data_IF_561541384876
#
_entry.id   IF_561541384876
#
_cell.length_a   1.000
_cell.length_b   1.000
_cell.length_c   1.000
_cell.angle_alpha   90.00
_cell.angle_beta   90.00
_cell.angle_gamma   90.00
#
_symmetry.space_group_name_H-M   'P 1'
#
loop_
_entity.id
_entity.type
_entity.pdbx_description
1 polymer ?
#
# COMPACT_ATOMS: atom_id res chain seq x y z
N UNK A 1 16.37 -5.93 -11.28
CA UNK A 1 16.63 -5.66 -9.76
C UNK A 1 17.69 -5.63 -9.21
N UNK A 2 19.28 -6.10 -9.82
CA UNK A 2 20.46 -5.53 -8.80
C UNK A 2 20.26 -4.12 -8.87
N UNK A 3 20.16 -2.83 -9.53
CA UNK A 3 20.57 -1.87 -9.67
C UNK A 3 19.51 -1.21 -9.09
N UNK A 4 18.01 -1.42 -8.64
CA UNK A 4 17.04 -0.79 -7.66
C UNK A 4 17.98 -1.22 -6.24
N UNK A 5 18.29 -2.13 -5.96
CA UNK A 5 18.47 -2.93 -4.66
C UNK A 5 19.74 -1.99 -4.50
N UNK A 6 21.13 -2.15 -5.44
CA UNK A 6 22.22 -1.46 -4.71
C UNK A 6 21.69 0.41 -5.02
N UNK A 7 20.81 0.75 -5.23
CA UNK A 7 20.54 2.07 -5.27
C UNK A 7 19.99 2.04 -4.41
N UNK A 8 18.89 1.77 -3.66
CA UNK A 8 18.35 1.98 -2.32
C UNK A 8 19.32 1.44 -1.26
N UNK A 9 20.27 0.51 -0.93
CA UNK A 9 21.04 0.50 -0.05
C UNK A 9 21.95 1.67 0.07
N UNK A 10 22.79 2.12 -0.73
CA UNK A 10 23.18 3.25 -1.54
C UNK A 10 22.65 4.79 -0.33
N UNK A 11 21.13 4.56 -0.69
CA UNK A 11 21.00 5.79 -0.60
C UNK A 11 20.58 5.42 1.20
N UNK A 12 20.18 4.48 1.46
CA UNK A 12 20.10 4.16 3.14
C UNK A 12 21.37 4.15 4.17
N UNK A 13 22.57 3.85 3.22
CA UNK A 13 24.00 4.04 4.18
C UNK A 13 24.27 5.53 4.08
N UNK A 14 23.84 6.33 3.02
CA UNK A 14 24.47 7.73 3.11
C UNK A 14 23.55 8.38 4.24
N UNK A 15 21.88 8.17 4.31
CA UNK A 15 20.64 9.19 5.01
C UNK A 15 21.40 8.29 6.33
N UNK A 16 21.79 6.96 6.63
CA UNK A 16 21.90 6.63 8.10
C UNK A 16 23.46 7.40 8.76
N UNK A 17 24.11 8.11 8.47
CA UNK A 17 25.10 8.82 8.61
C UNK A 17 24.50 10.27 9.12
N UNK A 18 23.34 10.33 8.39
CA UNK A 18 23.16 12.12 8.56
C UNK A 18 22.05 11.87 9.45
N UNK A 19 21.06 10.88 9.06
CA UNK A 19 19.99 10.62 10.45
C UNK A 19 19.74 8.73 11.00
N UNK A 20 20.76 8.87 11.70
CA UNK A 20 20.55 7.55 12.38
C UNK A 20 19.67 7.20 13.38
N UNK A 21 18.53 8.19 14.03
CA UNK A 21 17.53 7.81 14.31
C UNK A 21 16.30 7.24 13.32
N UNK A 22 16.47 7.68 12.02
CA UNK A 22 15.13 7.37 11.28
C UNK A 22 15.12 6.13 10.72
N UNK A 23 14.04 6.02 10.63
CA UNK A 23 13.95 4.04 10.20
C UNK A 23 13.39 4.71 8.59
N UNK A 24 14.20 3.13 7.74
CA UNK A 24 14.21 3.21 6.22
C UNK A 24 12.78 2.04 5.71
N UNK A 25 11.99 2.75 5.05
CA UNK A 25 10.66 1.65 4.71
C UNK A 25 10.89 1.42 3.19
N UNK A 26 10.90 0.08 3.03
CA UNK A 26 10.71 -0.74 1.52
C UNK A 26 9.50 -0.81 1.17
N UNK A 27 8.75 0.08 0.24
CA UNK A 27 7.34 -0.25 -0.15
C UNK A 27 6.94 -0.21 -1.34
N UNK A 28 7.21 -1.77 -1.87
CA UNK A 28 6.59 -1.95 -3.07
C UNK A 28 5.08 -1.98 -3.08
N UNK A 29 4.74 -2.27 -4.45
CA UNK A 29 3.06 -2.29 -4.67
C UNK A 29 2.17 -3.15 -4.21
N UNK A 30 2.75 -4.18 -3.98
CA UNK A 30 2.50 -5.78 -3.27
C UNK A 30 1.46 -7.22 -4.23
N UNK A 31 2.56 -6.28 -5.14
CA UNK A 31 2.45 -7.64 -6.65
C UNK A 31 3.34 -8.42 -6.86
N UNK A 32 3.12 -9.64 -7.28
CA UNK A 32 3.96 -10.88 -7.83
C UNK A 32 5.60 -10.15 -8.27
N UNK A 33 6.51 -10.91 -7.46
CA UNK A 33 7.80 -10.72 -7.88
C UNK A 33 8.53 -9.60 -7.17
N UNK A 34 8.00 -8.82 -6.29
CA UNK A 34 8.47 -7.85 -5.24
C UNK A 34 9.76 -8.34 -4.55
N UNK A 35 9.41 -9.86 -3.91
CA UNK A 35 10.47 -10.01 -3.19
C UNK A 35 12.02 -10.14 -4.03
N UNK A 36 11.89 -9.92 -5.55
CA UNK A 36 13.32 -9.75 -6.24
C UNK A 36 14.02 -8.94 -5.90
N UNK A 37 13.07 -7.35 -5.40
CA UNK A 37 13.25 -6.35 -5.28
C UNK A 37 13.86 -6.34 -3.59
N UNK A 38 13.52 -7.24 -2.60
CA UNK A 38 13.83 -6.92 -1.41
C UNK A 38 15.50 -6.81 -0.78
N UNK A 39 15.62 -5.43 -0.49
CA UNK A 39 17.14 -5.11 -0.17
C UNK A 39 17.84 -5.52 0.99
N UNK A 40 16.74 -6.49 1.80
CA UNK A 40 17.52 -7.02 3.16
C UNK A 40 17.39 -6.49 4.06
N UNK A 41 17.46 -7.30 4.78
CA UNK A 41 17.01 -7.01 6.37
C UNK A 41 18.08 -6.24 6.87
N UNK A 42 19.18 -6.13 7.00
CA UNK A 42 20.19 -4.59 7.39
C UNK A 42 19.27 -3.36 6.85
N UNK A 43 19.38 -3.61 6.18
CA UNK A 43 18.75 -1.88 5.05
C UNK A 43 17.13 -1.45 5.21
N UNK A 44 16.11 -2.55 5.70
CA UNK A 44 14.39 -2.15 5.62
C UNK A 44 14.22 -2.45 7.26
N UNK A 45 13.80 -1.42 8.12
CA UNK A 45 12.95 -0.92 9.04
C UNK A 45 11.68 -1.83 9.27
N UNK A 46 10.91 -1.07 8.28
CA UNK A 46 9.83 -1.72 8.19
C UNK A 46 9.55 -1.44 6.58
N UNK A 47 8.19 -2.00 6.04
CA UNK A 47 7.73 -2.63 4.77
C UNK A 47 6.14 -1.42 4.77
N UNK A 48 6.46 -0.52 3.47
CA UNK A 48 4.98 -0.58 3.02
C UNK A 48 4.32 -1.10 1.93
N UNK A 49 3.45 -1.09 1.89
CA UNK A 49 1.98 -1.32 0.77
C UNK A 49 1.21 -0.48 0.28
N UNK A 50 1.02 -0.76 -0.51
CA UNK A 50 0.27 0.43 -1.55
C UNK A 50 -1.47 -0.40 -1.59
N UNK A 51 -2.74 -0.22 -0.89
CA UNK A 51 -3.96 -0.45 -0.94
C UNK A 51 -4.76 0.94 -1.35
N UNK A 52 -5.21 0.78 -3.05
CA UNK A 52 -6.16 1.27 -3.40
C UNK A 52 -7.73 0.69 -3.70
N UNK A 53 -8.80 1.35 -3.45
CA UNK A 53 -9.69 0.75 -3.74
C UNK A 53 -10.79 1.32 -4.68
N UNK A 54 -11.14 0.79 -5.80
CA UNK A 54 -11.82 1.87 -6.88
C UNK A 54 -13.21 0.72 -6.98
N UNK A 55 -14.67 1.11 -6.73
CA UNK A 55 -15.34 0.42 -6.58
C UNK A 55 -15.49 -0.05 -8.17
N UNK A 56 -15.54 0.49 -9.06
CA UNK A 56 -15.81 0.13 -10.74
C UNK A 56 -14.93 -0.88 -11.06
N UNK A 57 -13.09 -0.77 -10.22
CA UNK A 57 -12.45 -2.00 -10.64
C UNK A 57 -12.44 -2.73 -9.89
N UNK A 58 -13.40 -2.83 -8.84
CA UNK A 58 -13.41 -4.18 -8.36
C UNK A 58 -14.53 -5.22 -8.63
N UNK A 59 -15.47 -4.13 -9.38
CA UNK A 59 -16.40 -5.14 -9.77
C UNK A 59 -16.46 -5.52 -11.21
N UNK A 60 -15.47 -4.82 -12.04
CA UNK A 60 -15.07 -5.04 -13.08
C UNK A 60 -14.13 -6.58 -13.22
N UNK A 61 -13.06 -6.40 -12.35
CA UNK A 61 -12.12 -7.36 -11.97
C UNK A 61 -12.95 -8.66 -11.30
N UNK A 62 -13.29 -8.44 -10.08
CA UNK A 62 -14.01 -9.46 -9.51
C UNK A 62 -15.32 -9.52 -8.83
N UNK A 63 -16.46 -9.12 -9.68
CA UNK A 63 -17.48 -9.25 -9.31
C UNK A 63 -18.43 -8.71 -8.53
N UNK A 64 -17.94 -8.14 -7.63
CA UNK A 64 -18.03 -7.38 -6.49
C UNK A 64 -17.00 -6.09 -6.01
N UNK A 65 -17.42 -5.42 -4.82
CA UNK A 65 -17.16 -4.74 -3.93
C UNK A 65 -15.81 -5.51 -2.68
N UNK A 66 -14.53 -4.88 -3.27
CA UNK A 66 -13.18 -5.93 -2.66
C UNK A 66 -12.97 -4.61 -1.55
N UNK A 67 -12.71 -5.54 -0.60
CA UNK A 67 -12.57 -4.76 1.10
C UNK A 67 -11.43 -4.55 1.30
N UNK A 68 -10.98 -4.03 2.08
CA UNK A 68 -9.64 -3.42 2.32
C UNK A 68 -8.47 -4.98 2.82
N UNK A 69 -9.25 -5.58 3.36
CA UNK A 69 -8.64 -6.84 4.01
C UNK A 69 -8.18 -8.10 2.78
N UNK A 70 -9.17 -7.68 1.73
CA UNK A 70 -8.92 -8.79 0.33
C UNK A 70 -8.09 -7.91 -0.20
N UNK A 71 -7.87 -6.84 -0.75
CA UNK A 71 -7.08 -5.91 -1.50
C UNK A 71 -5.31 -5.56 -0.85
N UNK A 72 -5.37 -6.03 0.60
CA UNK A 72 -4.30 -5.80 1.18
C UNK A 72 -3.82 -7.29 1.54
N UNK A 73 -4.32 -8.79 1.54
CA UNK A 73 -4.16 -9.74 2.06
C UNK A 73 -2.88 -9.94 1.08
N UNK A 74 -2.80 -10.55 -0.39
CA UNK A 74 -2.02 -10.86 -1.74
C UNK A 74 -0.54 -10.07 -1.31
N UNK A 75 -0.87 -8.77 -0.85
CA UNK A 75 0.87 -8.07 -0.62
C UNK A 75 1.32 -8.35 0.72
N UNK A 76 0.80 -8.29 1.23
CA UNK A 76 0.70 -8.95 2.95
C UNK A 76 1.38 -10.08 3.18
N UNK A 77 0.88 -11.36 2.43
CA UNK A 77 0.87 -12.77 2.44
C UNK A 77 2.69 -12.61 1.77
N UNK A 78 2.80 -11.88 0.65
CA UNK A 78 4.47 -12.24 -0.23
C UNK A 78 5.19 -11.21 1.29
N UNK A 79 5.13 -10.02 1.91
CA UNK A 79 6.40 -9.77 2.38
C UNK A 79 5.63 -9.95 4.09
N UNK A 80 5.03 -11.10 4.59
CA UNK A 80 5.54 -11.64 5.71
C UNK A 80 6.38 -12.64 5.96
N UNK A 81 6.93 -13.34 5.11
CA UNK A 81 7.89 -13.71 4.92
C UNK A 81 9.20 -12.99 5.57
N UNK A 82 9.58 -11.67 5.39
CA UNK A 82 10.33 -11.22 5.76
C UNK A 82 10.67 -10.16 7.31
N UNK A 83 9.82 -10.68 7.78
CA UNK A 83 9.63 -10.17 9.53
C UNK A 83 9.86 -8.86 9.89
N UNK A 84 9.15 -8.27 9.15
CA UNK A 84 9.31 -6.65 9.46
C UNK A 84 8.24 -6.30 10.00
N UNK A 85 8.26 -5.02 10.75
CA UNK A 85 6.34 -4.84 10.16
C UNK A 85 6.16 -4.01 9.51
N UNK A 86 4.72 -4.15 9.08
CA UNK A 86 4.18 -3.43 7.70
C UNK A 86 3.16 -2.30 8.32
N UNK A 87 3.46 -1.61 7.03
CA UNK A 87 2.50 -0.20 7.20
C UNK A 87 1.51 -0.51 5.50
N UNK A 88 0.52 0.49 5.90
CA UNK A 88 -0.15 0.73 4.06
C UNK A 88 0.67 1.91 4.78
N UNK A 89 1.20 1.90 3.23
CA UNK A 89 1.79 3.36 3.30
C UNK A 89 0.98 4.59 2.79
N UNK A 90 0.19 3.94 1.50
CA UNK A 90 -0.90 4.46 0.88
C UNK A 90 -2.06 3.86 1.09
N UNK A 91 -3.02 4.64 1.32
CA UNK A 91 -4.72 4.05 1.06
C UNK A 91 -5.22 5.49 0.85
N UNK A 92 -6.37 4.59 -0.25
CA UNK A 92 -7.08 5.31 -1.02
C UNK A 92 -8.18 4.86 -1.57
N UNK A 93 -9.38 5.01 -1.69
CA UNK A 93 -10.71 4.84 -1.79
C UNK A 93 -11.69 5.41 -2.53
N UNK A 94 -12.22 4.96 -3.26
CA UNK A 94 -13.26 5.89 -3.87
C UNK A 94 -14.52 5.23 -4.65
N UNK A 95 -15.67 5.70 -4.24
CA UNK A 95 -16.79 4.99 -4.57
C UNK A 95 -17.90 5.46 -4.11
N UNK A 96 -19.45 4.31 -4.41
CA UNK A 96 -20.67 4.73 -3.63
C UNK A 96 -20.45 5.16 -2.57
N UNK A 97 -21.69 5.48 -1.65
CA UNK A 97 -21.65 5.89 -0.32
C UNK A 97 -21.35 4.66 0.74
N UNK A 98 -22.34 3.35 0.41
CA UNK A 98 -22.23 2.53 1.46
C UNK A 98 -20.69 1.52 1.16
N UNK A 99 -19.72 1.46 -0.08
CA UNK A 99 -18.39 1.26 -0.37
C UNK A 99 -17.63 2.01 0.28
N UNK A 100 -17.84 3.68 0.33
CA UNK A 100 -16.94 4.27 1.39
C UNK A 100 -16.99 4.02 2.49
N UNK A 101 -18.11 4.13 3.39
CA UNK A 101 -18.37 3.49 4.25
C UNK A 101 -17.63 2.37 4.72
N UNK A 102 -17.91 1.51 4.05
CA UNK A 102 -17.22 -0.12 4.24
C UNK A 102 -15.82 -0.03 4.59
N UNK A 103 -15.14 0.57 3.34
CA UNK A 103 -13.34 1.27 3.73
C UNK A 103 -13.40 1.72 5.04
N UNK A 104 -14.03 3.04 5.03
CA UNK A 104 -13.43 3.87 6.50
C UNK A 104 -13.58 2.78 7.75
N UNK A 105 -14.69 1.83 7.76
CA UNK A 105 -14.66 1.22 8.91
C UNK A 105 -13.63 -0.08 9.11
N UNK A 106 -13.23 -0.33 7.83
CA UNK A 106 -12.25 -1.44 7.04
C UNK A 106 -10.59 -1.27 7.66
N UNK A 107 -10.62 -0.04 6.91
CA UNK A 107 -8.98 0.48 7.10
C UNK A 107 -8.54 1.10 8.56
N UNK A 108 -9.34 1.15 9.41
CA UNK A 108 -9.27 1.22 11.03
C UNK A 108 -9.67 0.17 11.94
N UNK A 109 -9.93 -1.00 11.56
CA UNK A 109 -9.87 -2.38 12.19
C UNK A 109 -8.64 -2.80 12.49
N UNK A 110 -8.21 -3.30 13.69
CA UNK A 110 -7.45 -4.32 13.55
C UNK A 110 -7.99 -6.29 13.06
N UNK A 111 -6.92 -6.98 12.31
CA UNK A 111 -7.00 -7.71 11.93
C UNK A 111 -6.16 -9.25 12.16
N UNK A 112 -6.66 -10.06 12.93
CA UNK A 112 -5.33 -11.32 13.15
C UNK A 112 -5.15 -12.18 12.11
N UNK A 113 -5.46 -11.76 10.98
CA UNK A 113 -4.56 -12.41 9.99
C UNK A 113 -3.58 -11.28 9.58
N UNK A 114 -3.79 -10.00 9.57
CA UNK A 114 -2.55 -9.61 9.91
C UNK A 114 -1.82 -8.60 11.10
N UNK A 115 -1.09 -9.84 11.37
CA UNK A 115 -0.12 -9.74 12.64
C UNK A 115 0.74 -8.67 12.92
N UNK A 116 1.61 -8.36 11.91
CA UNK A 116 2.90 -7.51 11.65
C UNK A 116 2.02 -5.79 11.00
N UNK A 117 0.79 -5.96 10.87
CA UNK A 117 0.21 -4.29 10.62
C UNK A 117 0.00 -3.81 11.56
N UNK A 118 1.00 -2.43 11.41
CA UNK A 118 1.53 -1.58 12.45
C UNK A 118 0.67 -0.43 12.27
N UNK A 119 0.60 0.16 11.13
CA UNK A 119 -0.21 1.34 10.65
C UNK A 119 -0.96 1.39 9.42
N UNK A 120 -1.50 2.63 9.03
CA UNK A 120 -2.58 2.50 7.62
C UNK A 120 -2.20 4.46 7.61
N UNK A 121 -1.81 4.86 6.61
CA UNK A 121 -1.50 6.27 6.23
C UNK A 121 -2.30 6.27 4.89
N UNK A 122 -3.42 7.60 5.07
CA UNK A 122 -4.33 7.99 3.99
C UNK A 122 -3.44 9.15 3.15
N UNK A 123 -3.93 8.50 1.99
CA UNK A 123 -3.12 9.71 0.16
C UNK A 123 -4.20 10.02 -0.01
N UNK A 124 -4.61 11.87 0.75
CA UNK A 124 -5.45 12.23 0.44
C UNK A 124 -5.02 13.32 -0.32
N UNK A 125 -4.71 13.12 -1.57
CA UNK A 125 -4.83 13.14 -3.21
C UNK A 125 -5.47 12.61 -4.24
N UNK A 126 -5.14 13.97 -5.57
CA UNK A 126 -6.25 12.80 -6.67
C UNK A 126 -4.65 12.15 -7.45
N UNK A 127 -5.27 10.85 -8.39
CA UNK A 127 -4.25 10.06 -8.79
C UNK A 127 -3.42 11.01 -9.79
N UNK A 128 -2.15 11.00 -9.80
CA UNK A 128 -1.23 11.38 -10.91
C UNK A 128 -1.37 10.61 -11.97
N UNK A 129 -1.24 9.95 -12.03
CA UNK A 129 -1.25 8.90 -13.38
C UNK A 129 -2.32 8.34 -14.05
N UNK A 130 -2.58 8.28 -14.75
CA UNK A 130 -3.92 7.11 -15.27
C UNK A 130 -4.03 6.12 -15.09
N UNK A 131 -4.69 5.31 -14.28
CA UNK A 131 -4.86 4.30 -14.17
C UNK A 131 -4.78 3.26 -15.58
N UNK A 132 -4.61 2.15 -15.30
CA UNK A 132 -4.58 1.29 -16.94
C UNK A 132 -5.83 0.42 -16.89
N UNK A 133 -6.56 0.42 -18.01
CA UNK A 133 -7.72 -0.31 -18.30
C UNK A 133 -9.38 0.76 -18.18
N UNK A 134 -8.46 2.32 -18.66
CA UNK A 134 -9.30 3.27 -18.77
C UNK A 134 -10.15 3.76 -17.23
N UNK A 135 -9.36 3.27 -16.04
CA UNK A 135 -10.41 4.02 -14.98
C UNK A 135 -9.52 5.66 -14.69
N UNK A 136 -8.92 6.58 -15.65
CA UNK A 136 -8.80 7.65 -15.10
C UNK A 136 -7.92 8.07 -13.85
N UNK A 137 -8.34 9.12 -13.14
CA UNK A 137 -7.47 9.39 -12.22
C UNK A 137 -8.28 9.45 -11.43
N UNK A 138 -8.35 8.44 -10.35
CA UNK A 138 -9.56 8.55 -9.08
C UNK A 138 -9.11 9.51 -8.53
N UNK A 139 -10.03 9.72 -7.58
CA UNK A 139 -9.96 11.20 -6.72
C UNK A 139 -10.11 10.90 -4.95
N UNK A 140 -8.71 10.17 -4.57
CA UNK A 140 -9.01 10.13 -3.02
C UNK A 140 -8.74 11.10 -2.32
N UNK A 141 -9.29 12.32 -2.46
CA UNK A 141 -9.24 13.66 -1.09
C UNK A 141 -10.41 12.52 -0.49
N UNK A 142 -10.77 13.09 0.79
CA UNK A 142 -11.69 12.62 1.58
C UNK A 142 -13.19 13.25 0.95
N UNK A 143 -12.82 14.20 0.85
CA UNK A 143 -14.27 15.77 0.60
C UNK A 143 -14.51 15.16 -1.04
N UNK A 144 -13.62 13.68 -1.95
CA UNK A 144 -13.99 13.72 -3.32
C UNK A 144 -14.45 12.02 -3.51
N UNK A 145 -14.20 11.65 -2.36
CA UNK A 145 -14.38 9.96 -2.65
C UNK A 145 -16.06 9.30 -2.76
N UNK A 146 -16.87 9.98 -2.66
CA UNK A 146 -17.83 9.49 -2.52
C UNK A 146 -18.42 9.70 -3.64
N UNK A 147 -18.63 9.07 -5.15
CA UNK A 147 -19.16 9.19 -6.39
C UNK A 147 -21.07 9.66 -6.41
N UNK A 148 -21.55 10.33 -6.75
CA UNK A 148 -23.13 10.60 -6.93
C UNK A 148 -23.71 9.21 -7.52
#
# INVERSE_FOLDING_TARGET
>A
PKDWISAYKREVDICRKAAPAAKYMWSPKGEEGLEKYYPGDEYVDVIGLSVFGLQKKDNDEAGHDRTFAELLKPGYDRVAVFNKPIVVAELGYVGKQDYVSKWQEDSRKSYAEFPALTSVVYFNQKEVWPWLGGYGLPDWRVTQHVLP
#
